data_IF_574250502143
#
_entry.id   IF_574250502143
#
_cell.length_a   1.000
_cell.length_b   1.000
_cell.length_c   1.000
_cell.angle_alpha   90.00
_cell.angle_beta   90.00
_cell.angle_gamma   90.00
#
_symmetry.space_group_name_H-M   'P 1'
#
loop_
_entity.id
_entity.type
_entity.pdbx_description
1 polymer ?
#
# COMPACT_ATOMS: atom_id res chain seq x y z
N UNK A 1 -7.51 -15.10 -3.76
CA UNK A 1 -6.15 -14.61 -3.30
C UNK A 1 -5.41 -14.97 -4.76
N UNK A 2 -4.72 -13.42 -5.23
CA UNK A 2 -3.54 -13.19 -6.02
C UNK A 2 -2.27 -13.23 -5.50
N UNK A 3 -1.22 -13.62 -5.74
CA UNK A 3 -0.12 -14.03 -5.58
C UNK A 3 1.05 -12.98 -6.57
N UNK A 4 0.69 -11.67 -7.33
CA UNK A 4 0.89 -10.68 -7.66
C UNK A 4 1.41 -9.30 -6.13
N UNK A 5 2.34 -8.63 -6.95
CA UNK A 5 2.82 -7.59 -6.16
C UNK A 5 1.22 -6.24 -6.84
N UNK A 6 1.25 -5.05 -6.35
CA UNK A 6 0.38 -4.07 -6.63
C UNK A 6 1.22 -3.13 -7.64
N UNK A 7 1.29 -2.72 -8.21
CA UNK A 7 1.68 -1.54 -8.85
C UNK A 7 0.65 -0.46 -9.79
N UNK A 8 1.14 0.32 -10.55
CA UNK A 8 0.88 1.49 -11.68
C UNK A 8 0.34 0.68 -13.18
N UNK A 9 1.09 -0.44 -13.14
CA UNK A 9 1.09 -1.23 -14.38
C UNK A 9 1.11 -2.52 -14.61
N UNK A 10 0.42 -3.46 -14.92
CA UNK A 10 0.74 -4.56 -15.53
C UNK A 10 1.74 -4.58 -16.36
N UNK A 11 3.27 -5.45 -15.28
CA UNK A 11 4.66 -5.53 -15.47
C UNK A 11 4.88 -6.54 -14.76
N UNK A 12 6.23 -6.82 -15.00
CA UNK A 12 7.27 -7.55 -14.32
C UNK A 12 8.37 -6.85 -13.26
N UNK A 13 8.55 -7.06 -12.30
CA UNK A 13 9.43 -6.30 -11.86
C UNK A 13 10.42 -6.92 -10.44
N UNK A 14 11.66 -5.85 -10.26
CA UNK A 14 12.35 -6.41 -9.29
C UNK A 14 11.42 -6.20 -8.14
N UNK A 15 11.62 -7.55 -7.22
CA UNK A 15 11.03 -7.28 -5.76
C UNK A 15 12.39 -7.87 -4.83
N UNK A 16 12.53 -6.84 -3.90
CA UNK A 16 13.83 -6.75 -2.82
C UNK A 16 13.24 -7.78 -1.74
N UNK A 17 13.44 -9.07 -0.99
CA UNK A 17 13.31 -9.46 -0.07
C UNK A 17 13.60 -9.02 1.08
N UNK A 18 13.03 -8.78 2.44
CA UNK A 18 13.82 -8.06 3.96
C UNK A 18 14.68 -9.15 3.91
N UNK A 19 15.85 -9.04 4.26
CA UNK A 19 16.75 -9.81 4.77
C UNK A 19 17.50 -9.70 6.36
N UNK A 20 16.38 -8.88 6.64
CA UNK A 20 16.44 -9.07 8.40
C UNK A 20 15.57 -8.83 9.25
N UNK A 21 15.24 -8.79 10.28
CA UNK A 21 14.06 -8.60 11.01
C UNK A 21 12.72 -9.02 10.73
N UNK A 22 10.98 -9.18 10.90
CA UNK A 22 10.34 -9.93 11.07
C UNK A 22 9.75 -10.69 9.52
N UNK A 23 10.69 -10.05 8.35
CA UNK A 23 10.26 -10.31 6.78
C UNK A 23 9.01 -9.68 6.22
N UNK A 24 8.41 -8.93 6.80
CA UNK A 24 7.28 -8.47 6.97
C UNK A 24 7.53 -6.91 5.83
N UNK A 25 8.61 -6.48 5.66
CA UNK A 25 9.11 -5.58 4.79
C UNK A 25 9.86 -5.48 3.82
N UNK A 26 9.35 -6.44 3.16
CA UNK A 26 10.29 -6.92 1.59
C UNK A 26 8.95 -5.52 0.24
N UNK A 27 9.72 -4.83 -0.50
CA UNK A 27 9.40 -4.17 -0.93
C UNK A 27 9.81 -4.01 -2.52
N UNK A 28 8.74 -3.29 -3.39
CA UNK A 28 9.44 -3.02 -5.08
C UNK A 28 10.67 -2.21 -5.47
N UNK A 29 10.82 -1.18 -3.93
CA UNK A 29 11.57 0.12 -4.22
C UNK A 29 12.81 -0.65 -3.57
N UNK A 30 13.99 0.03 -4.19
CA UNK A 30 15.15 -0.33 -4.20
C UNK A 30 15.66 0.67 -3.63
N UNK A 31 16.48 -0.12 -2.41
CA UNK A 31 16.96 0.49 -1.49
C UNK A 31 15.95 0.94 0.03
N UNK A 32 14.65 0.23 -0.30
CA UNK A 32 14.21 0.53 0.86
C UNK A 32 14.61 -0.17 2.19
N UNK A 33 14.62 0.69 3.64
CA UNK A 33 15.09 -0.10 4.73
C UNK A 33 14.81 -1.45 4.86
N UNK A 34 15.77 -2.16 5.13
CA UNK A 34 16.25 -4.22 5.08
C UNK A 34 16.18 -4.78 4.26
N UNK A 35 16.20 -4.29 3.06
CA UNK A 35 16.07 -5.12 1.86
C UNK A 35 18.00 -4.64 1.41
N UNK A 36 18.27 -5.53 0.61
CA UNK A 36 19.88 -5.84 0.00
C UNK A 36 19.21 -5.76 -1.63
N UNK A 37 19.60 -4.65 -1.90
CA UNK A 37 20.00 -4.54 -3.56
C UNK A 37 20.32 -5.58 -4.27
N UNK A 38 21.36 -6.25 -4.35
CA UNK A 38 21.91 -7.91 -4.39
C UNK A 38 21.15 -8.86 -4.01
N UNK A 39 19.90 -9.34 -3.72
CA UNK A 39 18.81 -9.95 -3.42
C UNK A 39 17.59 -9.78 -3.92
N UNK A 40 17.26 -10.22 -5.33
CA UNK A 40 15.90 -9.59 -5.42
C UNK A 40 15.43 -11.19 -6.14
N UNK A 41 14.07 -10.69 -6.51
CA UNK A 41 13.04 -11.61 -7.27
C UNK A 41 12.57 -11.16 -8.35
N UNK A 42 12.42 -11.36 -9.09
CA UNK A 42 11.52 -11.28 -10.69
C UNK A 42 9.55 -11.35 -10.14
N UNK A 43 8.86 -10.39 -9.76
CA UNK A 43 7.54 -10.70 -9.54
C UNK A 43 6.65 -9.95 -10.95
N UNK A 44 5.89 -11.02 -10.78
CA UNK A 44 4.58 -10.11 -11.66
C UNK A 44 3.46 -9.19 -11.17
N UNK A 45 3.58 -7.60 -11.58
CA UNK A 45 2.61 -7.08 -11.02
C UNK A 45 1.36 -6.89 -11.66
N UNK A 46 0.01 -6.21 -10.76
CA UNK A 46 -0.87 -5.73 -11.38
C UNK A 46 -0.98 -4.53 -11.18
N UNK A 47 -2.08 -3.49 -12.48
CA UNK A 47 -2.18 -2.26 -12.10
C UNK A 47 -3.39 -2.46 -10.86
N UNK A 48 -3.03 -2.08 -9.89
CA UNK A 48 -4.09 -1.81 -8.70
C UNK A 48 -5.34 -1.01 -9.02
N UNK A 49 -5.11 0.15 -9.93
CA UNK A 49 -6.97 0.72 -10.19
C UNK A 49 -7.06 0.42 -11.25
N UNK A 50 -6.62 -0.14 -12.50
CA UNK A 50 -7.61 -0.75 -13.64
C UNK A 50 -8.28 -2.20 -12.52
N UNK A 51 -7.60 -3.26 -11.35
CA UNK A 51 -8.33 -4.16 -10.73
C UNK A 51 -8.95 -3.66 -9.74
N UNK A 52 -8.97 -2.95 -9.20
CA UNK A 52 -10.06 -2.12 -8.16
C UNK A 52 -11.47 -1.80 -8.60
N UNK A 53 -11.26 -1.40 -10.26
CA UNK A 53 -12.08 -0.86 -11.14
C UNK A 53 -13.26 -2.01 -11.67
N UNK A 54 -12.92 -3.09 -12.22
CA UNK A 54 -12.85 -4.36 -12.71
C UNK A 54 -13.62 -5.14 -11.43
N UNK A 55 -13.36 -5.46 -10.20
CA UNK A 55 -13.78 -5.90 -9.15
C UNK A 55 -14.79 -5.40 -8.31
N UNK A 56 -14.72 -3.80 -8.23
CA UNK A 56 -16.19 -3.35 -7.45
C UNK A 56 -16.99 -3.87 -7.97
N UNK A 57 -17.88 -4.51 -6.32
CA UNK A 57 -19.21 -4.85 -6.67
C UNK A 57 -20.28 -3.69 -6.44
N UNK A 58 -20.89 -3.52 -6.97
CA UNK A 58 -22.01 -2.45 -7.29
C UNK A 58 -22.87 -2.67 -5.94
N UNK A 59 -22.62 -1.22 -5.56
CA UNK A 59 -23.76 -1.50 -4.13
C UNK A 59 -23.41 -1.42 -3.01
N UNK A 60 -22.06 -2.48 -2.83
CA UNK A 60 -21.00 -2.85 -1.77
C UNK A 60 -20.79 -1.62 -1.32
N UNK A 61 -20.35 -1.64 0.25
CA UNK A 61 -19.38 -0.80 0.62
C UNK A 61 -17.87 -1.66 0.76
N UNK A 62 -16.84 -0.26 -0.36
CA UNK A 62 -15.58 -0.85 -0.67
C UNK A 62 -14.47 -0.50 0.34
N UNK A 63 -14.14 -1.06 0.88
CA UNK A 63 -12.61 -0.61 1.85
C UNK A 63 -11.23 -1.05 1.09
N UNK A 64 -9.90 -0.03 1.14
CA UNK A 64 -9.23 -0.68 0.38
C UNK A 64 -7.94 -0.24 1.78
N UNK A 65 -7.16 -0.84 1.88
CA UNK A 65 -6.16 -0.95 2.92
C UNK A 65 -5.01 -1.49 2.07
N UNK A 66 -3.78 -0.21 2.15
CA UNK A 66 -2.88 -0.65 1.36
C UNK A 66 -1.37 -0.22 2.46
N UNK A 67 -1.07 -0.71 2.19
CA UNK A 67 1.03 -1.15 3.18
C UNK A 67 1.50 -2.76 2.66
N UNK A 68 2.16 -1.30 1.91
CA UNK A 68 3.06 -2.25 0.11
C UNK A 68 4.52 -1.72 0.20
N UNK A 69 4.85 -1.08 1.70
CA UNK A 69 6.45 -0.90 1.70
C UNK A 69 7.20 -0.42 0.90
N UNK A 70 6.38 1.15 1.29
CA UNK A 70 7.23 2.01 -0.11
C UNK A 70 6.85 2.46 -1.30
N UNK A 71 5.95 1.27 -1.89
CA UNK A 71 5.03 1.67 -2.91
C UNK A 71 4.00 2.79 -2.88
N UNK A 72 3.87 3.26 -1.81
CA UNK A 72 2.46 3.92 -1.73
C UNK A 72 3.14 5.36 -2.27
N UNK A 73 3.70 5.80 -2.45
CA UNK A 73 4.49 6.74 -3.18
C UNK A 73 4.53 7.00 -5.04
N UNK A 74 4.10 5.73 -5.22
CA UNK A 74 4.22 5.47 -6.90
C UNK A 74 2.97 4.95 -7.55
N UNK A 75 1.90 4.23 -6.29
CA UNK A 75 0.91 3.87 -6.13
C UNK A 75 -0.28 4.94 -6.04
N UNK A 76 -0.43 5.45 -5.09
CA UNK A 76 -1.41 6.26 -4.93
C UNK A 76 -1.56 7.34 -5.75
N UNK A 77 -0.85 8.19 -6.14
CA UNK A 77 -0.80 9.08 -7.58
C UNK A 77 -1.95 8.43 -8.86
N UNK A 78 -1.41 7.33 -9.06
CA UNK A 78 -1.85 6.12 -10.11
C UNK A 78 -3.03 6.22 -9.69
N UNK A 79 -3.61 6.22 -8.06
CA UNK A 79 -4.72 5.24 -8.38
C UNK A 79 -5.92 6.84 -7.76
N UNK A 80 -5.24 8.15 -7.61
CA UNK A 80 -6.10 9.51 -7.87
C UNK A 80 -6.25 9.61 -9.22
N UNK A 81 -5.07 9.72 -10.37
CA UNK A 81 -5.47 9.82 -11.32
C UNK A 81 -6.44 8.99 -12.53
N UNK A 82 -6.80 7.91 -12.01
CA UNK A 82 -7.30 7.23 -12.72
C UNK A 82 -8.84 6.88 -11.62
N UNK A 83 -9.26 7.85 -10.86
CA UNK A 83 -10.13 8.55 -9.66
C UNK A 83 -10.64 6.92 -9.18
N UNK A 84 -10.31 6.40 -8.62
CA UNK A 84 -10.08 5.25 -7.68
C UNK A 84 -10.90 5.37 -6.75
N UNK A 85 -10.74 7.00 -6.00
CA UNK A 85 -10.97 7.48 -4.83
C UNK A 85 -12.78 7.67 -4.37
N UNK A 86 -12.78 7.78 -5.89
CA UNK A 86 -15.03 7.99 -6.18
C UNK A 86 -15.06 6.49 -6.04
N UNK A 87 -14.46 5.42 -6.25
CA UNK A 87 -14.94 3.91 -6.13
C UNK A 87 -14.97 3.13 -4.53
N UNK A 88 -14.04 3.63 -4.05
CA UNK A 88 -13.69 3.76 -2.15
C UNK A 88 -14.53 4.25 -1.06
N UNK A 89 -15.06 3.57 -0.36
CA UNK A 89 -15.80 4.39 0.87
C UNK A 89 -14.82 4.88 2.10
N UNK A 90 -14.11 4.00 2.23
CA UNK A 90 -12.88 3.91 3.28
C UNK A 90 -11.63 3.45 2.89
N UNK A 91 -10.50 4.36 3.36
CA UNK A 91 -8.78 3.93 2.93
C UNK A 91 -8.39 4.11 4.44
N UNK A 92 -7.66 2.93 4.29
CA UNK A 92 -6.53 2.75 5.42
C UNK A 92 -5.26 2.66 4.89
N UNK A 93 -4.07 3.49 5.25
CA UNK A 93 -2.72 3.42 4.84
C UNK A 93 -1.90 3.59 6.23
N UNK A 94 -0.51 2.89 5.53
CA UNK A 94 0.30 2.45 5.97
C UNK A 94 1.48 3.31 4.76
N UNK A 95 1.65 4.90 5.88
CA UNK A 95 2.59 5.33 4.99
C UNK A 95 4.46 4.66 5.71
N UNK A 96 4.86 4.83 4.65
CA UNK A 96 6.42 4.23 4.61
C UNK A 96 7.47 5.52 4.47
N UNK A 97 7.69 6.60 5.75
CA UNK A 97 8.81 7.38 5.71
C UNK A 97 9.81 7.99 5.01
N UNK A 98 10.44 8.85 5.02
CA UNK A 98 11.51 9.28 4.69
C UNK A 98 12.96 8.77 5.20
N UNK A 99 12.82 8.02 6.17
CA UNK A 99 13.57 7.16 6.71
C UNK A 99 13.34 5.95 6.56
N UNK A 100 12.43 5.48 5.78
CA UNK A 100 11.74 3.44 5.14
C UNK A 100 12.36 3.62 4.02
N UNK A 101 12.19 4.73 2.82
CA UNK A 101 11.91 4.56 1.50
C UNK A 101 12.78 5.71 0.79
N UNK A 102 13.21 5.47 -0.46
CA UNK A 102 13.96 6.34 -0.81
C UNK A 102 13.18 7.07 -2.19
N UNK A 103 12.22 6.67 -1.96
CA UNK A 103 10.83 7.74 -3.16
C UNK A 103 10.39 8.28 -2.01
N UNK A 104 10.08 8.25 -1.39
CA UNK A 104 9.56 9.33 -0.65
C UNK A 104 8.66 10.32 -1.17
N UNK A 105 8.21 11.01 -1.15
CA UNK A 105 7.72 12.32 -1.35
C UNK A 105 6.57 13.21 -0.70
N UNK A 106 6.32 14.06 0.26
CA UNK A 106 5.89 14.28 0.77
C UNK A 106 4.73 15.41 0.01
N UNK A 107 4.04 15.75 -1.31
CA UNK A 107 3.59 15.64 -1.72
C UNK A 107 2.22 14.90 -2.37
N UNK A 108 2.54 13.60 -1.78
CA UNK A 108 1.51 12.50 -2.43
C UNK A 108 0.99 12.20 -1.40
N UNK A 109 1.26 12.75 -0.21
CA UNK A 109 0.61 12.54 0.90
C UNK A 109 -0.38 13.43 0.95
N UNK A 110 -0.02 14.71 0.81
CA UNK A 110 -0.90 15.87 0.93
C UNK A 110 -1.84 16.02 -0.58
N UNK A 111 -1.41 15.45 -1.72
CA UNK A 111 -2.59 15.33 -2.57
C UNK A 111 -3.30 13.99 -2.61
N UNK A 112 -3.27 12.96 -1.70
CA UNK A 112 -3.69 12.24 -1.20
C UNK A 112 -4.94 12.81 0.18
N UNK A 113 -4.46 13.73 0.26
CA UNK A 113 -5.29 13.97 1.70
C UNK A 113 -6.54 15.12 1.38
N UNK A 114 -6.18 15.58 0.45
CA UNK A 114 -7.03 17.01 -0.45
C UNK A 114 -7.58 15.74 -1.45
N UNK A 115 -8.01 14.56 -1.80
CA UNK A 115 -8.63 14.06 -2.80
C UNK A 115 -9.63 12.85 -1.88
N UNK A 116 -8.79 12.29 -0.96
CA UNK A 116 -9.71 11.63 -0.10
C UNK A 116 -10.35 11.95 1.07
N UNK A 117 -12.07 12.42 1.04
CA UNK A 117 -11.85 13.08 2.73
C UNK A 117 -11.97 12.36 3.75
N UNK A 118 -12.27 10.77 3.64
CA UNK A 118 -11.97 9.59 4.26
C UNK A 118 -11.50 8.52 4.63
N UNK A 119 -10.32 8.81 5.65
CA UNK A 119 -9.07 8.02 5.56
C UNK A 119 -8.43 7.89 6.97
N UNK A 120 -7.76 6.69 7.31
CA UNK A 120 -7.30 6.31 8.75
C UNK A 120 -5.98 5.94 8.64
N UNK A 121 -4.94 6.31 9.35
CA UNK A 121 -3.76 6.58 8.77
C UNK A 121 -3.39 4.99 9.95
N UNK A 122 -3.44 3.85 8.92
CA UNK A 122 -3.46 2.41 9.45
C UNK A 122 -2.04 2.74 11.01
N UNK A 123 -0.99 3.40 11.08
CA UNK A 123 -0.05 3.35 11.98
C UNK A 123 -0.90 4.31 13.08
N UNK A 124 -1.82 5.07 13.28
CA UNK A 124 -2.29 5.66 14.44
C UNK A 124 -2.30 4.58 15.64
N UNK A 125 -2.41 5.43 16.82
CA UNK A 125 -2.36 4.34 18.39
C UNK A 125 -3.68 4.31 18.60
N UNK A 126 -4.44 4.85 17.84
CA UNK A 126 -6.55 4.63 17.88
C UNK A 126 -6.72 3.20 17.16
N UNK A 127 -5.64 3.10 16.09
CA UNK A 127 -6.20 1.92 15.19
C UNK A 127 -5.57 0.60 16.00
N UNK A 128 -4.21 0.53 16.60
CA UNK A 128 -3.53 -0.41 17.09
C UNK A 128 -3.85 -0.54 18.33
N UNK A 129 -4.82 0.48 18.89
CA UNK A 129 -5.77 -0.17 20.03
C UNK A 129 -6.64 -0.86 19.65
N UNK A 130 -7.53 -0.32 18.86
CA UNK A 130 -9.21 -1.20 18.09
C UNK A 130 -8.47 -2.81 17.86
N UNK A 131 -7.40 -2.71 17.56
CA UNK A 131 -6.84 -4.54 16.75
C UNK A 131 -6.42 -5.38 17.93
N UNK A 132 -5.56 -4.91 18.99
CA UNK A 132 -5.63 -5.23 19.91
C UNK A 132 -6.63 -5.74 20.58
N UNK A 133 -7.55 -4.80 20.81
CA UNK A 133 -8.91 -5.17 21.40
C UNK A 133 -9.79 -6.41 20.54
N UNK A 134 -9.47 -6.79 19.07
CA UNK A 134 -10.50 -7.69 18.34
C UNK A 134 -9.21 -8.82 18.45
N UNK A 135 -7.98 -9.18 18.51
CA UNK A 135 -7.05 -9.83 18.97
C UNK A 135 -7.15 -10.51 20.41
N UNK A 136 -7.80 -9.60 21.02
CA UNK A 136 -8.11 -10.12 22.48
C UNK A 136 -9.12 -10.68 22.41
N UNK A 137 -9.97 -10.45 21.84
CA UNK A 137 -11.46 -11.17 22.06
C UNK A 137 -11.40 -12.40 21.16
N UNK A 138 -10.48 -12.77 20.78
CA UNK A 138 -10.63 -14.14 19.82
C UNK A 138 -9.46 -14.81 20.60
N UNK A 139 -9.20 -14.78 21.59
CA UNK A 139 -8.05 -15.77 22.34
C UNK A 139 -8.46 -16.45 23.68
#
# INVERSE_FOLDING_TARGET
>A
LHDNAVWKSEETKTFYPQVWGARTGSSLIEGKYSTDPNISVEVKCIDLAKWVEENKIEGAHTILKIDIEGAEYDVIPHLIENNVHDLVDEWFIEWHGPTKTPNFDPNVEVNFYEAVPVWVDWNSEEIRDQMKLIEDRNR
#
